data_IF_068810461845
#
_entry.id   IF_068810461845
#
_cell.length_a   1.000
_cell.length_b   1.000
_cell.length_c   1.000
_cell.angle_alpha   90.00
_cell.angle_beta   90.00
_cell.angle_gamma   90.00
#
_symmetry.space_group_name_H-M   'P 1'
#
loop_
_entity.id
_entity.type
_entity.pdbx_description
1 polymer ?
#
# COMPACT_ATOMS: atom_id res chain seq x y z
N UNK A 1 24.82 7.27 -19.97
CA UNK A 1 25.98 6.77 -20.90
C UNK A 1 25.37 6.74 -22.23
N UNK A 2 25.09 7.09 -23.56
CA UNK A 2 24.08 6.91 -24.43
C UNK A 2 25.46 5.62 -25.30
N UNK A 3 24.74 4.62 -25.42
CA UNK A 3 25.38 3.64 -25.92
C UNK A 3 25.38 4.20 -27.46
N UNK A 4 26.47 3.82 -28.23
CA UNK A 4 26.52 3.95 -29.72
C UNK A 4 25.75 2.66 -30.75
N UNK A 5 24.74 3.25 -31.75
CA UNK A 5 24.10 2.27 -32.39
C UNK A 5 25.04 0.90 -33.24
N UNK A 6 26.49 1.38 -33.17
CA UNK A 6 27.66 0.35 -33.10
C UNK A 6 27.97 -0.81 -32.13
N UNK A 7 27.61 -0.42 -31.19
CA UNK A 7 27.87 -0.94 -29.76
C UNK A 7 26.61 -1.78 -29.62
N UNK A 8 25.53 -1.88 -29.89
CA UNK A 8 24.30 -2.33 -29.58
C UNK A 8 24.07 -3.50 -30.82
N UNK A 9 24.61 -3.24 -31.98
CA UNK A 9 24.91 -4.48 -32.77
C UNK A 9 25.73 -5.56 -32.43
N UNK A 10 27.13 -5.14 -31.97
CA UNK A 10 27.76 -5.88 -31.34
C UNK A 10 27.89 -6.70 -30.34
N UNK A 11 26.39 -6.28 -29.61
CA UNK A 11 26.02 -6.93 -28.53
C UNK A 11 24.66 -8.05 -28.84
N UNK A 12 24.14 -7.56 -29.94
CA UNK A 12 23.33 -8.50 -30.60
C UNK A 12 23.71 -9.96 -31.55
N UNK A 13 24.76 -9.51 -31.57
CA UNK A 13 25.59 -10.55 -32.63
C UNK A 13 25.71 -12.78 -31.77
N UNK A 14 25.26 -12.63 -30.70
CA UNK A 14 25.34 -14.03 -29.45
C UNK A 14 23.49 -14.18 -29.47
N UNK A 15 22.72 -15.03 -29.93
CA UNK A 15 21.25 -15.47 -29.53
C UNK A 15 21.31 -15.45 -27.71
N UNK A 16 22.56 -16.40 -27.31
CA UNK A 16 22.46 -16.52 -26.61
C UNK A 16 22.49 -14.65 -25.00
N UNK A 17 23.28 -14.06 -25.83
CA UNK A 17 23.18 -12.89 -24.89
C UNK A 17 22.44 -11.60 -24.88
N UNK A 18 20.86 -12.19 -26.23
CA UNK A 18 19.66 -11.77 -26.26
C UNK A 18 18.66 -12.63 -25.12
N UNK A 19 18.95 -14.04 -25.38
CA UNK A 19 18.21 -14.52 -24.27
C UNK A 19 18.70 -14.47 -22.73
N UNK A 20 19.52 -13.86 -22.43
CA UNK A 20 20.44 -13.45 -21.08
C UNK A 20 19.69 -11.98 -20.31
N UNK A 21 19.82 -11.13 -21.68
CA UNK A 21 19.04 -9.72 -21.38
C UNK A 21 17.60 -9.94 -21.29
N UNK A 22 16.93 -10.22 -22.22
CA UNK A 22 15.51 -10.71 -21.99
C UNK A 22 15.30 -11.54 -20.48
N UNK A 23 15.57 -12.55 -20.23
CA UNK A 23 15.21 -12.68 -18.80
C UNK A 23 15.74 -12.39 -17.69
N UNK A 24 16.86 -11.53 -17.93
CA UNK A 24 17.43 -10.88 -17.02
C UNK A 24 16.23 -9.55 -16.03
N UNK A 25 15.97 -8.85 -17.66
CA UNK A 25 14.92 -8.13 -17.60
C UNK A 25 13.43 -8.62 -16.95
N UNK A 26 12.66 -9.10 -17.43
CA UNK A 26 11.82 -10.41 -17.10
C UNK A 26 11.84 -10.40 -15.66
N UNK A 27 13.17 -11.46 -14.95
CA UNK A 27 13.06 -11.77 -13.78
C UNK A 27 13.53 -10.67 -12.76
N UNK A 28 13.65 -9.37 -13.41
CA UNK A 28 13.82 -7.82 -12.88
C UNK A 28 12.36 -7.11 -12.76
N UNK A 29 11.70 -7.49 -13.57
CA UNK A 29 10.18 -7.20 -13.78
C UNK A 29 9.13 -7.73 -12.47
N UNK A 30 9.29 -9.27 -12.18
CA UNK A 30 8.67 -10.23 -12.12
C UNK A 30 9.07 -9.72 -10.35
N UNK A 31 9.63 -9.64 -9.80
CA UNK A 31 10.98 -9.13 -8.37
C UNK A 31 9.83 -7.32 -8.08
N UNK A 32 9.62 -6.97 -8.96
CA UNK A 32 9.24 -5.47 -8.85
C UNK A 32 7.69 -5.87 -8.66
N UNK A 33 7.26 -6.84 -9.31
CA UNK A 33 5.97 -7.20 -9.11
C UNK A 33 5.45 -7.38 -7.86
N UNK A 34 6.22 -8.26 -7.74
CA UNK A 34 6.53 -9.51 -5.84
C UNK A 34 6.45 -8.39 -4.48
N UNK A 35 7.13 -7.71 -4.65
CA UNK A 35 7.49 -6.11 -4.33
C UNK A 35 6.38 -5.51 -3.89
N UNK A 36 5.76 -4.69 -4.99
CA UNK A 36 4.44 -4.16 -5.05
C UNK A 36 3.33 -4.73 -4.58
N UNK A 37 3.31 -5.96 -4.57
CA UNK A 37 2.28 -7.30 -4.42
C UNK A 37 1.67 -7.56 -3.06
N UNK A 38 2.91 -7.51 -2.18
CA UNK A 38 3.70 -7.72 -1.01
C UNK A 38 3.08 -6.19 -0.55
N UNK A 39 3.73 -4.72 -0.72
CA UNK A 39 3.36 -3.97 -0.38
C UNK A 39 1.75 -3.46 -0.08
N UNK A 40 0.88 -4.19 -1.76
CA UNK A 40 -0.47 -4.17 -1.15
C UNK A 40 -1.26 -5.43 -0.42
N UNK A 41 -0.74 -6.68 -0.30
CA UNK A 41 -1.72 -7.07 0.82
C UNK A 41 -1.08 -6.54 2.08
N UNK A 42 0.60 -6.06 2.86
CA UNK A 42 0.37 -4.73 4.01
C UNK A 42 -0.99 -4.03 3.72
N UNK A 43 -0.96 -3.65 2.78
CA UNK A 43 -1.84 -1.76 2.92
C UNK A 43 -3.51 -2.94 3.26
N UNK A 44 -3.81 -3.86 2.18
CA UNK A 44 -4.95 -4.34 2.50
C UNK A 44 -5.32 -4.86 3.55
N UNK A 45 -4.37 -5.42 4.34
CA UNK A 45 -4.84 -5.83 5.56
C UNK A 45 -4.87 -4.80 6.59
N UNK A 46 -4.10 -3.75 6.64
CA UNK A 46 -3.96 -2.34 7.56
C UNK A 46 -5.42 -1.91 7.18
N UNK A 47 -5.96 -1.63 5.92
CA UNK A 47 -6.97 -1.31 5.90
C UNK A 47 -8.59 -2.16 6.21
N UNK A 48 -8.58 -3.56 6.17
CA UNK A 48 -9.01 -4.25 6.89
C UNK A 48 -9.46 -4.49 8.44
N UNK A 49 -8.30 -4.56 8.98
CA UNK A 49 -8.14 -3.96 10.56
C UNK A 49 -8.78 -2.70 10.99
N UNK A 50 -8.13 -1.99 10.26
CA UNK A 50 -9.18 -0.38 10.46
C UNK A 50 -10.47 -0.42 10.58
N UNK A 51 -11.02 -1.16 9.37
CA UNK A 51 -12.57 -1.32 8.88
C UNK A 51 -13.31 -1.82 9.51
N UNK A 52 -12.66 -3.09 10.40
CA UNK A 52 -13.43 -4.13 11.23
C UNK A 52 -13.48 -3.51 12.55
N UNK A 53 -12.22 -2.64 13.63
CA UNK A 53 -12.43 -1.99 14.54
C UNK A 53 -13.07 -0.68 14.63
N UNK A 54 -13.39 0.21 13.64
CA UNK A 54 -13.86 1.55 13.53
C UNK A 54 -15.15 1.05 13.16
N UNK A 55 -15.42 0.77 12.23
CA UNK A 55 -17.11 -0.21 12.07
C UNK A 55 -17.91 -0.55 13.42
N UNK A 56 -17.28 -1.60 14.11
CA UNK A 56 -17.90 -1.88 15.74
C UNK A 56 -17.76 -0.69 16.43
N UNK A 57 -16.50 0.48 16.52
CA UNK A 57 -16.74 1.30 17.41
C UNK A 57 -17.29 2.39 17.23
N UNK A 58 -17.89 3.08 16.16
CA UNK A 58 -18.83 3.81 15.58
C UNK A 58 -19.97 3.91 14.55
N UNK A 59 -20.40 1.99 14.57
CA UNK A 59 -21.35 2.34 13.26
C UNK A 59 -21.36 2.38 12.02
N UNK A 60 -20.37 3.30 11.79
CA UNK A 60 -20.09 3.69 10.06
C UNK A 60 -19.81 3.34 9.38
N UNK A 61 -20.20 2.54 8.19
CA UNK A 61 -19.89 1.95 7.08
C UNK A 61 -19.87 2.22 6.07
N UNK A 62 -19.25 1.65 4.61
CA UNK A 62 -19.22 2.23 3.35
C UNK A 62 -18.24 3.31 3.19
N UNK A 63 -19.06 4.72 2.37
CA UNK A 63 -18.09 5.73 2.47
C UNK A 63 -17.98 6.69 3.30
N UNK A 64 -18.75 6.43 4.44
CA UNK A 64 -18.18 7.23 5.70
C UNK A 64 -17.51 7.27 6.42
N UNK A 65 -17.48 5.43 6.41
CA UNK A 65 -16.42 4.85 7.08
C UNK A 65 -15.00 4.86 6.54
N UNK A 66 -15.27 5.04 5.12
CA UNK A 66 -13.54 5.61 4.54
C UNK A 66 -13.07 7.04 4.29
N UNK A 67 -14.28 8.07 4.42
CA UNK A 67 -13.91 8.99 4.92
C UNK A 67 -13.68 9.17 6.47
N UNK A 68 -14.18 8.50 7.22
CA UNK A 68 -13.40 8.29 8.80
C UNK A 68 -12.07 8.21 8.67
N UNK A 69 -11.79 7.20 7.79
CA UNK A 69 -10.24 6.53 7.80
C UNK A 69 -9.31 7.18 7.52
N UNK A 70 -9.83 8.41 6.33
CA UNK A 70 -8.76 9.29 5.58
C UNK A 70 -8.33 10.46 6.41
N UNK A 71 -9.86 10.85 7.36
CA UNK A 71 -9.04 11.84 8.29
C UNK A 71 -8.56 11.07 9.72
N UNK A 72 -8.62 9.93 10.34
CA UNK A 72 -7.79 9.61 11.22
C UNK A 72 -6.33 9.52 10.77
N UNK A 73 -5.84 9.24 9.29
CA UNK A 73 -4.63 8.86 8.74
C UNK A 73 -3.45 8.32 9.75
N UNK A 74 -4.27 7.05 9.81
CA UNK A 74 -3.34 6.12 10.83
C UNK A 74 -2.01 5.47 9.77
N UNK A 75 -0.97 5.43 10.37
CA UNK A 75 0.00 4.36 9.42
C UNK A 75 -0.10 2.86 9.61
N UNK A 76 -0.01 2.62 7.90
CA UNK A 76 -0.01 0.82 7.83
C UNK A 76 0.51 0.67 8.68
N UNK A 77 1.72 0.54 9.86
CA UNK A 77 2.56 -0.10 10.62
C UNK A 77 1.69 -0.14 12.10
N UNK A 78 1.10 1.30 12.69
CA UNK A 78 0.05 1.14 13.16
C UNK A 78 -0.70 0.42 13.32
N UNK A 79 -1.36 0.54 12.65
CA UNK A 79 -2.71 -0.90 11.95
C UNK A 79 -2.52 -2.07 11.84
N UNK A 80 -1.25 -2.15 11.69
CA UNK A 80 -0.25 -3.78 11.55
C UNK A 80 0.00 -4.32 13.06
N UNK A 81 0.89 -3.09 14.07
CA UNK A 81 1.29 -3.61 15.01
C UNK A 81 0.78 -3.62 16.07
N UNK A 82 -0.05 -2.33 16.31
CA UNK A 82 -0.96 -2.32 17.60
C UNK A 82 -1.91 -3.32 17.99
N UNK A 83 -1.90 -3.33 19.57
CA UNK A 83 -2.71 -4.47 19.85
C UNK A 83 -4.37 -3.98 19.54
N UNK A 84 -5.66 -4.65 19.38
CA UNK A 84 -6.87 -4.46 19.16
C UNK A 84 -7.09 -3.30 20.65
N UNK A 85 -6.71 -3.33 21.88
CA UNK A 85 -7.33 -2.21 22.75
C UNK A 85 -6.47 -1.16 22.45
N UNK A 86 -4.89 -0.85 22.23
CA UNK A 86 -4.60 0.62 21.06
C UNK A 86 -5.25 1.04 20.03
N UNK A 87 -5.61 0.41 19.42
CA UNK A 87 -6.37 0.56 17.84
C UNK A 87 -7.68 1.31 18.13
N UNK A 88 -8.38 0.53 19.34
CA UNK A 88 -9.85 0.84 19.53
C UNK A 88 -9.78 2.12 19.92
N UNK A 89 -9.00 2.06 21.51
CA UNK A 89 -8.61 3.60 21.94
C UNK A 89 -8.24 4.37 20.80
N UNK A 90 -7.40 4.69 19.96
CA UNK A 90 -7.01 5.70 18.91
C UNK A 90 -7.89 5.80 18.35
N UNK A 91 -8.88 4.80 17.88
CA UNK A 91 -9.85 5.21 16.90
C UNK A 91 -10.96 5.86 17.56
N UNK A 92 -11.54 5.51 19.05
CA UNK A 92 -12.54 6.50 19.65
C UNK A 92 -12.00 7.95 19.86
N UNK A 93 -10.96 7.87 20.13
CA UNK A 93 -10.03 9.34 20.08
C UNK A 93 -10.29 10.26 18.91
N UNK A 94 -9.76 9.95 17.85
CA UNK A 94 -10.38 10.11 16.67
C UNK A 94 -11.87 10.73 16.60
N UNK A 95 -12.54 9.56 16.85
CA UNK A 95 -13.96 9.96 16.67
C UNK A 95 -14.75 10.87 17.24
N UNK A 96 -14.19 11.02 18.74
CA UNK A 96 -14.41 12.22 18.82
C UNK A 96 -14.10 13.26 18.80
N UNK A 97 -13.27 13.54 18.09
CA UNK A 97 -12.51 14.68 16.91
C UNK A 97 -13.45 14.71 15.61
N UNK A 98 -13.47 13.90 15.38
CA UNK A 98 -14.47 13.67 14.00
C UNK A 98 -15.95 14.62 13.87
N UNK A 99 -16.58 13.80 15.13
CA UNK A 99 -17.65 14.43 15.54
C UNK A 99 -17.56 15.98 15.56
N UNK A 100 -16.79 16.14 16.11
CA UNK A 100 -16.72 17.83 16.82
C UNK A 100 -16.71 18.75 15.55
N UNK A 101 -15.80 18.34 14.82
CA UNK A 101 -15.95 18.83 13.38
C UNK A 101 -17.29 18.88 12.47
N UNK A 102 -17.76 17.93 12.38
CA UNK A 102 -18.69 17.70 11.46
C UNK A 102 -20.06 18.30 12.28
N UNK A 103 -20.44 18.57 13.37
CA UNK A 103 -21.23 19.58 14.15
C UNK A 103 -21.00 21.00 14.11
N UNK A 104 -20.21 21.51 12.91
CA UNK A 104 -19.42 22.85 13.27
C UNK A 104 -19.77 23.52 11.64
N UNK A 105 -20.20 22.44 10.63
CA UNK A 105 -20.92 22.29 9.60
C UNK A 105 -22.24 22.11 9.67
#
# INVERSE_FOLDING_TARGET
KNLSFGEAISLAQSPVTLLYELFSKSAKEDRKVAMLMQEKRRRDLANYRFGMIAGQATDLSGENLERFRYFCDFSEEFLLLSTDYDLTYEVLQCWNVYKRIKKRH
#
